data_IF_594278907854
#
_entry.id   IF_594278907854
#
_cell.length_a   1.000
_cell.length_b   1.000
_cell.length_c   1.000
_cell.angle_alpha   90.00
_cell.angle_beta   90.00
_cell.angle_gamma   90.00
#
_symmetry.space_group_name_H-M   'P 1'
#
loop_
_entity.id
_entity.type
_entity.pdbx_description
1 polymer ?
#
# COMPACT_ATOMS: atom_id res chain seq x y z
N UNK A 1 5.65 -10.09 -22.05
CA UNK A 1 4.82 -9.01 -21.44
C UNK A 1 5.89 -7.80 -21.26
N UNK A 2 5.67 -7.19 -21.08
CA UNK A 2 6.33 -6.04 -20.58
C UNK A 2 6.01 -5.65 -19.34
N UNK A 3 7.10 -5.42 -18.29
CA UNK A 3 6.57 -5.21 -16.51
C UNK A 3 7.35 -3.72 -16.44
N UNK A 4 6.02 -3.21 -15.53
CA UNK A 4 6.15 -1.93 -15.73
C UNK A 4 6.98 -1.43 -14.12
N UNK A 5 7.45 -0.66 -14.27
CA UNK A 5 8.54 0.09 -12.66
C UNK A 5 7.66 1.15 -12.13
N UNK A 6 7.37 0.90 -10.97
CA UNK A 6 6.84 1.55 -10.22
C UNK A 6 7.79 1.72 -8.92
N UNK A 7 8.79 3.50 -8.76
CA UNK A 7 9.56 3.21 -7.91
C UNK A 7 8.96 4.22 -6.47
N UNK A 8 8.77 3.16 -5.20
CA UNK A 8 8.10 4.10 -3.72
C UNK A 8 9.67 3.51 -2.97
N UNK A 9 9.17 5.22 -2.33
CA UNK A 9 10.18 4.96 -0.96
C UNK A 9 9.24 4.92 0.32
N UNK A 10 9.69 4.27 1.63
CA UNK A 10 9.50 4.03 2.28
C UNK A 10 10.25 4.55 3.70
N UNK A 11 9.62 4.65 4.57
CA UNK A 11 10.42 4.96 5.90
C UNK A 11 10.97 3.85 6.36
N UNK A 12 12.05 3.78 7.10
CA UNK A 12 12.93 2.81 7.36
C UNK A 12 12.00 1.63 8.25
N UNK A 13 11.48 1.65 8.97
CA UNK A 13 10.41 1.02 9.76
C UNK A 13 9.79 -0.20 8.99
N UNK A 14 8.99 0.55 8.05
CA UNK A 14 8.44 -0.11 6.86
C UNK A 14 9.09 -1.23 5.91
N UNK A 15 10.43 -0.68 5.68
CA UNK A 15 11.71 -1.44 5.15
C UNK A 15 12.29 -2.67 5.89
N UNK A 16 12.42 -2.51 6.98
CA UNK A 16 13.11 -3.42 8.12
C UNK A 16 11.81 -4.45 7.81
N UNK A 17 10.66 -4.67 7.79
CA UNK A 17 9.55 -5.79 7.73
C UNK A 17 9.73 -6.18 6.57
N UNK A 18 9.79 -5.88 5.56
CA UNK A 18 10.31 -6.53 4.23
C UNK A 18 12.10 -7.23 4.84
N UNK A 19 13.00 -6.77 4.97
CA UNK A 19 14.02 -6.73 5.48
C UNK A 19 14.05 -8.35 6.12
N UNK A 20 13.13 -8.55 7.32
CA UNK A 20 12.71 -9.53 8.34
C UNK A 20 12.41 -10.50 7.36
N UNK A 21 10.98 -10.26 6.73
CA UNK A 21 10.39 -11.08 5.70
C UNK A 21 11.86 -12.12 4.68
N UNK A 22 12.26 -11.26 4.35
CA UNK A 22 13.12 -11.71 2.90
C UNK A 22 14.65 -12.38 3.60
N UNK A 23 14.55 -12.12 5.07
CA UNK A 23 15.88 -13.13 5.64
C UNK A 23 14.88 -14.33 5.89
N UNK A 24 13.60 -14.52 6.31
CA UNK A 24 13.05 -15.43 6.81
C UNK A 24 12.71 -16.37 5.49
N UNK A 25 12.47 -16.18 4.72
CA UNK A 25 12.44 -16.20 2.90
C UNK A 25 13.37 -17.00 2.23
N UNK A 26 14.69 -16.28 2.27
CA UNK A 26 16.48 -16.77 2.02
C UNK A 26 15.82 -15.95 0.50
N UNK A 27 15.27 -14.50 0.04
CA UNK A 27 15.19 -13.81 -0.97
C UNK A 27 15.51 -12.34 -0.72
N UNK A 28 15.86 -11.55 -1.48
CA UNK A 28 15.84 -10.37 -1.77
C UNK A 28 14.78 -9.52 -1.25
N UNK A 29 15.24 -8.22 -0.49
CA UNK A 29 14.15 -7.08 -0.02
C UNK A 29 13.32 -7.26 -1.42
N UNK A 30 13.84 -6.65 -2.45
CA UNK A 30 13.30 -5.95 -3.35
C UNK A 30 11.73 -7.18 -4.02
N UNK A 31 12.80 -8.58 -3.80
CA UNK A 31 11.71 -9.70 -4.14
C UNK A 31 10.58 -9.94 -3.76
N UNK A 32 11.07 -9.83 -2.26
CA UNK A 32 9.87 -10.12 -0.94
C UNK A 32 8.71 -8.76 -1.37
N UNK A 33 9.32 -7.70 -0.92
CA UNK A 33 8.31 -6.33 -1.38
C UNK A 33 7.28 -6.68 -2.33
N UNK A 34 7.87 -6.96 -3.79
CA UNK A 34 7.35 -7.46 -4.82
C UNK A 34 5.89 -8.39 -4.55
N UNK A 35 6.87 -9.18 -3.95
CA UNK A 35 5.50 -10.60 -4.05
C UNK A 35 4.39 -10.19 -2.99
N UNK A 36 4.66 -9.57 -1.97
CA UNK A 36 3.69 -9.06 -1.06
C UNK A 36 2.86 -7.62 -1.65
N UNK A 37 3.31 -6.76 -2.27
CA UNK A 37 2.64 -6.16 -3.19
C UNK A 37 1.56 -6.97 -3.94
N UNK A 38 2.18 -7.64 -5.23
CA UNK A 38 1.30 -8.17 -6.28
C UNK A 38 0.21 -9.35 -5.54
N UNK A 39 0.41 -9.88 -4.25
CA UNK A 39 -0.25 -10.94 -3.24
C UNK A 39 -1.57 -10.08 -2.65
N UNK A 40 -1.46 -8.84 -2.30
CA UNK A 40 -2.75 -7.43 -2.21
C UNK A 40 -3.41 -7.25 -3.41
N UNK A 41 -2.37 -6.75 -4.12
CA UNK A 41 -3.40 -6.45 -5.74
C UNK A 41 -4.08 -7.48 -6.39
N UNK A 42 -3.35 -8.96 -6.08
CA UNK A 42 -4.81 -10.11 -6.77
C UNK A 42 -5.63 -10.13 -5.71
N UNK A 43 -5.75 -9.92 -4.69
CA UNK A 43 -6.52 -9.86 -4.01
C UNK A 43 -7.78 -8.85 -4.07
N UNK A 44 -7.14 -7.80 -4.41
CA UNK A 44 -7.89 -6.42 -4.96
C UNK A 44 -8.67 -6.71 -5.98
N UNK A 45 -7.68 -7.26 -7.23
CA UNK A 45 -8.33 -7.20 -7.99
C UNK A 45 -9.52 -8.74 -8.54
N UNK A 46 -9.28 -9.79 -7.44
CA UNK A 46 -10.44 -10.37 -7.04
C UNK A 46 -12.08 -9.58 -7.14
N UNK A 47 -12.34 -8.94 -6.18
CA UNK A 47 -13.49 -8.26 -6.53
C UNK A 47 -13.41 -7.26 -7.53
N UNK A 48 -14.52 -6.37 -7.55
CA UNK A 48 -15.07 -5.27 -8.24
C UNK A 48 -14.22 -4.05 -7.74
N UNK A 49 -12.94 -3.70 -8.04
CA UNK A 49 -12.53 -2.77 -7.21
C UNK A 49 -13.44 -1.06 -7.13
N UNK A 50 -13.70 -0.87 -8.69
CA UNK A 50 -14.46 0.16 -8.66
C UNK A 50 -16.38 0.47 -7.57
N UNK A 51 -16.54 -0.82 -6.84
CA UNK A 51 -17.62 -1.22 -6.26
C UNK A 51 -17.20 -1.86 -4.99
N UNK A 52 -16.60 -2.40 -4.87
CA UNK A 52 -15.91 -3.79 -3.57
C UNK A 52 -14.07 -3.10 -3.06
N UNK A 53 -14.12 -2.34 -2.89
CA UNK A 53 -13.04 -1.42 -1.98
C UNK A 53 -13.70 -0.65 -1.41
N UNK A 54 -13.57 -0.70 0.08
CA UNK A 54 -13.69 0.75 1.06
C UNK A 54 -12.77 1.00 1.55
N UNK A 55 -12.66 2.08 2.62
CA UNK A 55 -11.40 2.56 3.32
C UNK A 55 -12.05 2.40 4.72
N UNK A 56 -11.26 1.88 5.95
CA UNK A 56 -11.53 1.60 7.12
C UNK A 56 -12.68 1.36 7.92
N UNK A 57 -12.99 1.14 9.44
CA UNK A 57 -13.57 0.46 9.54
C UNK A 57 -14.96 1.09 9.69
N UNK A 58 -15.21 2.31 9.41
CA UNK A 58 -17.22 2.61 9.14
C UNK A 58 -17.38 2.51 8.04
N UNK A 59 -16.84 2.16 6.84
CA UNK A 59 -17.17 1.91 5.55
C UNK A 59 -17.40 0.48 5.38
N UNK A 60 -16.49 -0.12 6.14
CA UNK A 60 -16.49 -2.16 6.69
C UNK A 60 -17.85 -1.96 7.25
N UNK A 61 -18.23 -0.99 8.42
CA UNK A 61 -19.29 -1.60 9.16
C UNK A 61 -21.03 -1.04 8.46
N UNK A 62 -20.45 -0.67 7.31
CA UNK A 62 -21.57 0.00 6.26
C UNK A 62 -21.91 -1.16 5.51
N UNK A 63 -21.01 -1.73 5.16
CA UNK A 63 -21.82 -3.21 4.31
C UNK A 63 -22.28 -4.12 4.82
N UNK A 64 -23.59 -4.73 4.84
CA UNK A 64 -24.38 -5.67 4.60
C UNK A 64 -23.31 -7.07 5.48
N UNK A 65 -23.89 -7.36 6.19
CA UNK A 65 -22.45 -8.90 7.04
C UNK A 65 -22.08 -10.04 6.16
N UNK A 66 -23.54 -10.28 5.40
CA UNK A 66 -23.86 -11.63 4.22
C UNK A 66 -22.82 -11.02 3.19
N UNK A 67 -22.76 -10.01 2.86
CA UNK A 67 -21.46 -9.29 1.77
C UNK A 67 -20.35 -8.51 2.01
N UNK A 68 -19.62 -8.61 3.60
CA UNK A 68 -18.33 -8.40 3.74
C UNK A 68 -17.48 -9.28 3.22
N UNK A 69 -17.30 -10.22 2.53
CA UNK A 69 -16.33 -11.55 1.91
C UNK A 69 -15.97 -11.01 0.88
N UNK A 70 -17.33 -10.14 0.26
CA UNK A 70 -16.96 -9.67 -1.27
C UNK A 70 -16.24 -8.44 -1.29
N UNK A 71 -15.80 -8.26 -0.38
CA UNK A 71 -15.36 -6.38 -0.11
C UNK A 71 -13.38 -6.94 0.17
N UNK A 72 -12.72 -6.00 -0.43
CA UNK A 72 -11.36 -5.68 -0.29
C UNK A 72 -11.31 -3.96 0.74
N UNK A 73 -10.75 -4.00 2.10
CA UNK A 73 -10.80 -3.25 2.83
C UNK A 73 -9.45 -2.51 2.77
N UNK A 74 -9.07 -1.48 2.85
CA UNK A 74 -7.95 -0.82 2.63
C UNK A 74 -7.79 0.23 4.11
N UNK A 75 -6.95 0.66 4.87
CA UNK A 75 -7.09 1.19 6.26
C UNK A 75 -7.31 2.62 5.75
N UNK A 76 -7.79 3.36 6.67
CA UNK A 76 -8.31 5.04 6.36
C UNK A 76 -7.20 6.01 6.05
N UNK A 77 -7.71 6.49 5.32
CA UNK A 77 -6.21 7.98 5.13
C UNK A 77 -5.46 8.20 6.22
N UNK A 78 -6.02 8.67 7.16
CA UNK A 78 -5.60 9.45 7.94
C UNK A 78 -4.24 7.83 8.94
N UNK A 79 -4.39 6.65 8.79
CA UNK A 79 -3.98 6.02 8.84
C UNK A 79 -2.34 5.27 8.01
N UNK A 80 -2.74 5.52 6.89
CA UNK A 80 -1.92 5.53 5.77
C UNK A 80 -0.92 7.11 5.92
N UNK A 81 -1.57 7.91 5.85
CA UNK A 81 -0.43 8.86 6.31
C UNK A 81 0.54 9.14 7.17
N UNK A 82 0.27 8.69 8.28
CA UNK A 82 1.24 8.27 9.43
C UNK A 82 2.53 7.53 8.71
N UNK A 83 2.30 6.54 7.80
CA UNK A 83 3.28 5.45 7.40
C UNK A 83 4.56 6.42 6.70
N UNK A 84 3.75 7.20 5.94
CA UNK A 84 4.29 8.22 5.05
C UNK A 84 5.79 8.47 5.12
N UNK A 85 6.39 8.77 3.87
CA UNK A 85 7.93 8.93 4.34
C UNK A 85 8.37 10.16 4.82
N UNK A 86 8.77 10.41 5.73
CA UNK A 86 9.46 11.65 6.34
C UNK A 86 9.99 12.41 5.17
N UNK A 87 9.17 13.49 5.56
CA UNK A 87 10.06 14.68 4.58
C UNK A 87 11.00 15.13 5.04
N UNK A 88 12.44 14.97 4.82
CA UNK A 88 13.66 16.14 5.21
C UNK A 88 13.33 17.73 4.44
N UNK A 89 13.08 18.65 5.47
CA UNK A 89 12.61 19.53 4.81
C UNK A 89 14.16 20.42 5.41
N UNK A 90 15.28 19.63 5.75
CA UNK A 90 16.71 20.28 5.24
C UNK A 90 16.97 20.18 4.19
N UNK A 91 17.52 20.98 3.36
CA UNK A 91 18.62 21.21 2.29
C UNK A 91 19.53 20.99 2.16
N UNK A 92 19.90 19.52 1.22
CA UNK A 92 21.74 18.81 1.40
C UNK A 92 21.16 17.87 2.38
N UNK A 93 19.75 17.62 3.43
CA UNK A 93 20.61 16.24 4.05
C UNK A 93 19.70 15.15 3.50
N UNK A 94 20.48 13.78 3.51
CA UNK A 94 20.27 12.74 2.46
C UNK A 94 19.07 11.80 3.07
N UNK A 95 18.11 11.92 1.97
CA UNK A 95 16.48 10.72 3.04
C UNK A 95 17.48 9.57 3.55
N UNK A 96 16.65 9.67 4.64
CA UNK A 96 16.79 8.68 5.83
C UNK A 96 15.49 7.04 4.88
N UNK A 97 15.24 7.46 4.25
CA UNK A 97 14.21 6.36 3.40
C UNK A 97 14.55 6.00 2.43
N UNK A 98 14.22 4.53 2.32
CA UNK A 98 14.65 3.65 1.55
C UNK A 98 13.26 3.42 0.59
N UNK A 99 14.58 3.47 -0.82
CA UNK A 99 13.95 3.27 -1.81
C UNK A 99 13.71 1.25 -2.14
N UNK A 100 12.33 0.85 -3.05
CA UNK A 100 12.05 -0.07 -3.51
C UNK A 100 11.43 0.24 -5.01
N UNK A 101 11.99 -0.40 -5.74
CA UNK A 101 11.08 -1.07 -6.91
C UNK A 101 10.51 -2.36 -7.17
N UNK A 102 9.09 -1.81 -7.68
CA UNK A 102 8.10 -3.05 -7.92
C UNK A 102 8.07 -3.41 -9.16
N UNK A 103 8.08 -4.45 -10.03
CA UNK A 103 7.98 -4.59 -10.92
C UNK A 103 6.67 -5.09 -11.19
N UNK A 104 5.06 -4.31 -12.00
CA UNK A 104 4.23 -5.31 -12.02
C UNK A 104 3.72 -5.24 -13.80
N UNK A 105 2.96 -6.10 -13.92
CA UNK A 105 2.69 -7.02 -14.85
C UNK A 105 0.94 -5.54 -15.32
N UNK A 106 0.73 -5.46 -16.62
CA UNK A 106 -0.41 -4.57 -17.22
C UNK A 106 -1.57 -4.71 -15.89
N UNK A 107 -2.07 -5.76 -16.15
CA UNK A 107 -3.49 -5.98 -15.27
C UNK A 107 -3.27 -5.68 -13.94
N UNK A 108 -1.91 -6.24 -13.17
CA UNK A 108 -1.55 -5.32 -11.56
C UNK A 108 -1.78 -3.95 -11.66
N UNK A 109 -0.66 -3.39 -12.55
CA UNK A 109 -0.78 -1.51 -12.32
C UNK A 109 -1.92 -1.25 -12.96
N UNK A 110 -3.14 -1.83 -13.70
CA UNK A 110 -4.30 -1.60 -13.96
C UNK A 110 -5.25 -1.24 -12.76
N UNK A 111 -5.01 -2.47 -11.61
CA UNK A 111 -5.54 -2.84 -10.64
C UNK A 111 -5.10 -1.42 -9.46
N UNK A 112 -3.94 -1.25 -9.45
CA UNK A 112 -3.39 -0.43 -8.86
C UNK A 112 -3.68 1.33 -9.26
N UNK A 113 -3.85 1.46 -10.49
CA UNK A 113 -4.66 2.65 -11.18
C UNK A 113 -6.08 2.76 -10.68
N UNK A 114 -6.86 1.67 -10.68
CA UNK A 114 -8.29 2.14 -10.25
C UNK A 114 -8.23 2.15 -8.84
N UNK A 115 -7.21 1.42 -7.68
CA UNK A 115 -7.33 2.02 -6.29
C UNK A 115 -6.70 3.37 -6.38
N UNK A 116 -5.92 4.33 -7.07
CA UNK A 116 -5.25 5.36 -6.96
C UNK A 116 -6.44 6.41 -6.87
N UNK A 117 -7.65 5.70 -7.80
CA UNK A 117 -8.37 6.60 -8.33
C UNK A 117 -9.58 6.55 -7.54
N UNK A 118 -9.89 5.46 -6.49
CA UNK A 118 -10.80 6.10 -5.89
C UNK A 118 -10.64 6.25 -4.69
N UNK A 119 -9.26 6.31 -4.35
CA UNK A 119 -8.42 7.18 -3.07
C UNK A 119 -8.51 8.28 -2.88
N UNK A 120 -8.38 8.81 -4.34
CA UNK A 120 -7.98 10.29 -5.09
C UNK A 120 -9.58 10.91 -4.99
N UNK A 121 -10.89 10.24 -5.34
CA UNK A 121 -11.93 10.93 -5.26
C UNK A 121 -12.47 11.24 -3.77
N UNK A 122 -12.12 10.29 -3.07
CA UNK A 122 -12.37 10.19 -1.88
C UNK A 122 -11.75 10.95 -0.70
N UNK A 123 -10.38 11.52 -1.08
CA UNK A 123 -9.38 12.26 -0.63
C UNK A 123 -9.46 13.50 -0.46
N UNK A 124 -9.79 13.67 -1.87
CA UNK A 124 -10.83 15.26 -2.28
C UNK A 124 -11.71 15.37 -1.72
N UNK A 125 -12.89 14.68 -1.45
CA UNK A 125 -13.82 14.83 -0.77
C UNK A 125 -13.46 15.25 1.09
N UNK A 126 -12.57 14.57 1.70
CA UNK A 126 -12.13 14.13 3.02
C UNK A 126 -11.37 15.35 3.14
N UNK A 127 -10.12 15.58 2.57
CA UNK A 127 -9.43 16.41 2.80
C UNK A 127 -8.56 17.26 2.01
N UNK A 128 -8.77 16.88 0.41
CA UNK A 128 -8.34 17.96 -0.80
C UNK A 128 -6.67 17.82 -1.18
N UNK A 129 -6.34 16.71 -1.02
CA UNK A 129 -5.16 15.67 -1.11
C UNK A 129 -4.73 15.12 -2.15
N UNK A 130 -3.88 15.69 -3.04
CA UNK A 130 -3.28 14.35 -3.94
C UNK A 130 -2.53 13.23 -3.81
N UNK A 131 -3.38 12.24 -4.60
CA UNK A 131 -3.52 10.71 -4.41
C UNK A 131 -2.09 10.51 -4.90
N UNK A 132 -1.00 9.81 -4.74
CA UNK A 132 -0.04 9.66 -5.39
C UNK A 132 0.39 7.68 -5.60
N UNK A 133 1.02 7.10 -6.31
CA UNK A 133 0.95 6.00 -5.86
C UNK A 133 1.71 5.58 -4.89
N UNK A 134 2.35 6.10 -3.99
CA UNK A 134 3.18 6.04 -2.98
C UNK A 134 1.70 5.64 -1.88
N UNK A 135 0.92 6.28 -1.72
CA UNK A 135 -0.34 6.23 -0.87
C UNK A 135 -0.63 5.16 -1.08
N UNK A 136 -1.05 4.73 -2.18
CA UNK A 136 -1.81 3.60 -2.51
C UNK A 136 -1.56 2.28 -2.43
N UNK A 137 0.02 1.69 -2.63
CA UNK A 137 1.01 0.48 -2.37
C UNK A 137 1.30 0.93 -0.88
N UNK A 138 1.33 1.83 -0.21
CA UNK A 138 1.45 1.42 1.25
C UNK A 138 0.12 0.98 1.46
N UNK A 139 -1.22 1.53 1.38
CA UNK A 139 -2.16 1.11 1.96
C UNK A 139 -2.49 -0.03 1.57
N UNK A 140 -1.86 -0.80 0.53
CA UNK A 140 -2.00 -2.43 0.14
C UNK A 140 -1.40 -2.84 1.14
N UNK A 141 -0.30 -2.44 1.14
CA UNK A 141 1.02 -3.48 1.80
C UNK A 141 0.92 -3.34 3.84
N UNK A 142 -0.13 -2.30 4.15
CA UNK A 142 -0.12 -2.14 5.13
C UNK A 142 -1.19 -3.45 5.43
N UNK A 143 -1.79 -3.71 4.54
CA UNK A 143 -3.51 -4.99 4.90
C UNK A 143 -2.38 -6.08 4.98
N UNK A 144 -1.21 -6.32 4.31
CA UNK A 144 -0.44 -7.48 4.67
C UNK A 144 0.14 -8.07 5.99
N UNK A 145 0.11 -9.39 6.27
CA UNK A 145 0.16 -10.34 7.48
C UNK A 145 1.69 -9.80 7.85
N UNK A 146 2.41 -9.89 6.73
CA UNK A 146 4.13 -9.55 6.98
C UNK A 146 4.52 -8.53 7.97
N UNK A 147 3.92 -6.95 7.40
CA UNK A 147 4.16 -6.04 8.48
C UNK A 147 3.60 -5.86 9.86
N UNK A 148 2.34 -6.55 10.08
CA UNK A 148 2.08 -7.44 11.40
C UNK A 148 2.72 -7.47 12.57
N UNK A 149 3.39 -8.78 11.44
CA UNK A 149 4.31 -9.64 12.65
C UNK A 149 5.51 -8.69 13.34
N UNK A 150 5.56 -7.57 12.78
CA UNK A 150 6.64 -6.71 13.56
C UNK A 150 6.11 -5.56 13.09
N UNK A 151 4.91 -4.77 14.13
CA UNK A 151 4.52 -3.59 13.42
C UNK A 151 5.39 -2.47 13.83
N UNK A 152 5.86 -1.31 13.07
CA UNK A 152 6.97 -0.76 12.69
C UNK A 152 6.29 -0.04 14.37
N UNK A 153 7.94 0.61 14.76
CA UNK A 153 7.44 1.24 16.07
C UNK A 153 7.67 2.97 15.41
N UNK A 154 6.54 3.71 15.71
CA UNK A 154 6.66 4.83 15.42
C UNK A 154 6.38 5.34 16.21
N UNK A 155 7.35 6.73 16.46
CA UNK A 155 8.48 7.17 17.92
C UNK A 155 7.76 8.79 16.95
#
# INVERSE_FOLDING_TARGET
MKKERVLIRFRPEIYECFELEAAYQGLRVGTVANQLLISELNKAASVKPEHCVVFGSEDYAAIPEGKRSSYYVLPESKDIIEYLPEQTGKRGAKPINKQVTFYLMEDQLETLKKIVRIQDIRKSMDHGQIITYRFAVLGLLLNNEALDRKPPVIH
#
